data_IF_309462923154
#
_entry.id   IF_309462923154
#
_cell.length_a   1.000
_cell.length_b   1.000
_cell.length_c   1.000
_cell.angle_alpha   90.00
_cell.angle_beta   90.00
_cell.angle_gamma   90.00
#
_symmetry.space_group_name_H-M   'P 1'
#
loop_
_entity.id
_entity.type
_entity.pdbx_description
1 polymer ?
#
# COMPACT_ATOMS: atom_id res chain seq x y z
N UNK A 1 -10.74 17.27 -33.50
CA UNK A 1 -10.35 16.45 -32.76
C UNK A 1 -9.35 15.24 -33.44
N UNK A 2 -7.93 15.19 -33.29
CA UNK A 2 -7.08 13.96 -34.17
C UNK A 2 -7.71 12.34 -34.20
N UNK A 3 -7.71 11.89 -34.58
CA UNK A 3 -7.59 10.56 -35.34
C UNK A 3 -7.32 9.90 -33.46
N UNK A 4 -6.14 10.30 -33.45
CA UNK A 4 -4.96 9.95 -32.00
C UNK A 4 -6.09 9.93 -30.60
N UNK A 5 -6.85 11.30 -30.78
CA UNK A 5 -8.08 11.67 -29.30
C UNK A 5 -8.97 10.63 -29.72
N UNK A 6 -9.46 10.41 -30.43
CA UNK A 6 -10.53 9.58 -30.58
C UNK A 6 -10.07 7.64 -30.34
N UNK A 7 -9.28 7.53 -30.67
CA UNK A 7 -8.83 6.26 -30.40
C UNK A 7 -8.21 6.07 -28.48
N UNK A 8 -7.52 7.00 -28.55
CA UNK A 8 -7.03 7.06 -26.47
C UNK A 8 -8.36 7.60 -26.06
N UNK A 9 -9.42 8.29 -26.28
CA UNK A 9 -10.90 8.71 -25.37
C UNK A 9 -11.91 7.24 -25.91
N UNK A 10 -11.63 6.43 -26.74
CA UNK A 10 -12.17 5.42 -26.72
C UNK A 10 -11.58 4.38 -25.78
N UNK A 11 -10.27 4.05 -25.87
CA UNK A 11 -9.14 2.72 -25.00
C UNK A 11 -9.33 3.47 -23.99
N UNK A 12 -10.18 4.85 -22.96
CA UNK A 12 -9.91 5.28 -22.04
C UNK A 12 -11.38 4.63 -21.54
N UNK A 13 -12.53 4.44 -21.92
CA UNK A 13 -13.84 4.18 -22.14
C UNK A 13 -13.95 2.78 -21.93
N UNK A 14 -13.54 1.88 -22.80
CA UNK A 14 -13.58 0.60 -22.87
C UNK A 14 -12.81 -0.16 -21.65
N UNK A 15 -11.60 0.83 -21.32
CA UNK A 15 -10.60 0.34 -20.08
C UNK A 15 -11.12 0.52 -18.48
N UNK A 16 -11.85 1.64 -18.41
CA UNK A 16 -12.65 1.71 -17.33
C UNK A 16 -14.61 0.78 -17.35
N UNK A 17 -14.82 0.69 -18.57
CA UNK A 17 -16.06 -0.06 -18.85
C UNK A 17 -15.36 -1.71 -17.98
N UNK A 18 -14.83 -2.03 -18.65
CA UNK A 18 -13.92 -3.53 -18.50
C UNK A 18 -13.38 -3.61 -17.30
N UNK A 19 -12.59 -2.21 -16.41
CA UNK A 19 -12.68 -2.26 -14.69
C UNK A 19 -13.55 -2.71 -13.80
N UNK A 20 -14.82 -1.14 -14.35
CA UNK A 20 -15.74 -1.61 -13.13
C UNK A 20 -16.97 -3.01 -13.88
N UNK A 21 -16.53 -3.52 -14.69
CA UNK A 21 -17.40 -5.02 -14.84
C UNK A 21 -16.49 -6.04 -13.80
N UNK A 22 -14.82 -5.57 -14.14
CA UNK A 22 -14.06 -6.94 -13.45
C UNK A 22 -14.27 -6.40 -11.56
N UNK A 23 -14.35 -5.16 -11.20
CA UNK A 23 -14.83 -4.41 -9.87
C UNK A 23 -15.61 -4.99 -9.23
N UNK A 24 -16.87 -5.46 -10.08
CA UNK A 24 -17.63 -6.21 -9.74
C UNK A 24 -17.68 -7.80 -8.59
N UNK A 25 -16.39 -8.75 -9.27
CA UNK A 25 -15.93 -9.96 -8.65
C UNK A 25 -15.36 -9.91 -7.94
N UNK A 26 -16.23 -10.34 -6.65
CA UNK A 26 -15.33 -10.25 -5.64
C UNK A 26 -14.41 -11.55 -5.72
N UNK A 27 -12.94 -11.34 -5.60
CA UNK A 27 -12.26 -12.92 -5.01
C UNK A 27 -12.67 -14.37 -4.21
N UNK A 28 -12.36 -14.83 -4.38
CA UNK A 28 -12.85 -16.05 -4.17
C UNK A 28 -12.98 -16.16 -2.87
N UNK A 29 -14.05 -16.91 -1.78
CA UNK A 29 -14.21 -17.29 -0.54
C UNK A 29 -13.09 -17.93 -0.16
N UNK A 30 -12.66 -18.79 -0.84
CA UNK A 30 -10.99 -19.74 -0.15
C UNK A 30 -9.99 -18.29 -0.36
N UNK A 31 -10.15 -17.40 -1.26
CA UNK A 31 -8.54 -16.92 -0.91
C UNK A 31 -8.97 -15.90 -0.04
N UNK A 32 -9.95 -15.39 0.98
CA UNK A 32 -10.28 -14.15 1.53
C UNK A 32 -10.17 -14.89 2.68
N UNK A 33 -10.58 -16.38 3.40
CA UNK A 33 -11.28 -17.28 4.45
C UNK A 33 -9.95 -17.83 4.38
N UNK A 34 -8.57 -17.39 4.40
CA UNK A 34 -7.52 -18.67 4.54
C UNK A 34 -7.46 -18.89 6.30
N UNK A 35 -6.54 -19.74 6.48
CA UNK A 35 -6.86 -20.56 8.14
C UNK A 35 -5.34 -20.05 8.57
N UNK A 36 -4.46 -19.20 7.49
CA UNK A 36 -2.99 -18.67 7.99
C UNK A 36 -3.27 -17.22 7.79
N UNK A 37 -4.28 -16.65 7.80
CA UNK A 37 -4.83 -14.84 7.91
C UNK A 37 -3.85 -14.37 9.01
N UNK A 38 -3.03 -13.47 8.82
CA UNK A 38 -2.33 -12.57 9.82
C UNK A 38 -3.60 -11.93 10.61
N UNK A 39 -3.31 -11.82 11.82
CA UNK A 39 -4.35 -11.52 13.00
C UNK A 39 -3.89 -9.82 13.14
N UNK A 40 -4.43 -8.94 12.63
CA UNK A 40 -3.95 -7.66 12.70
C UNK A 40 -5.13 -7.13 14.32
N UNK A 41 -5.69 -7.80 14.52
CA UNK A 41 -6.19 -7.39 16.06
C UNK A 41 -5.04 -7.26 17.39
N UNK A 42 -3.84 -8.55 16.89
CA UNK A 42 -2.95 -8.66 17.77
C UNK A 42 -1.66 -7.92 17.35
N UNK A 43 -1.52 -6.94 17.91
CA UNK A 43 0.11 -5.97 17.72
C UNK A 43 1.36 -6.92 18.01
N UNK A 44 2.12 -7.78 17.03
CA UNK A 44 3.26 -7.92 17.32
C UNK A 44 4.42 -7.04 17.41
N UNK A 45 4.17 -5.92 17.59
CA UNK A 45 5.36 -4.73 17.83
C UNK A 45 5.55 -4.29 19.01
N UNK A 46 6.43 -3.94 19.69
CA UNK A 46 6.52 -3.13 20.75
C UNK A 46 6.48 -1.44 20.58
N UNK A 47 5.64 -0.58 20.83
CA UNK A 47 5.83 0.36 21.00
C UNK A 47 7.15 1.27 22.04
N UNK A 48 7.38 0.60 22.70
CA UNK A 48 8.27 1.32 23.45
C UNK A 48 9.40 1.14 23.04
N UNK A 49 9.76 0.16 22.08
CA UNK A 49 10.94 -0.75 21.41
C UNK A 49 11.21 0.27 20.52
N UNK A 50 10.07 0.98 19.54
CA UNK A 50 10.31 1.50 18.72
C UNK A 50 10.55 2.53 19.10
N UNK A 51 10.21 3.43 20.00
CA UNK A 51 10.33 4.91 20.63
C UNK A 51 11.57 4.80 21.02
N UNK A 52 12.20 3.88 21.48
CA UNK A 52 13.69 3.59 22.38
C UNK A 52 14.61 3.60 20.86
N UNK A 53 14.51 2.61 20.02
CA UNK A 53 15.19 2.67 18.69
C UNK A 53 15.08 4.14 17.95
N UNK A 54 14.03 4.89 17.83
CA UNK A 54 13.86 6.13 17.28
C UNK A 54 14.88 7.45 18.49
N UNK A 55 14.53 6.86 19.34
CA UNK A 55 15.72 7.94 20.78
C UNK A 55 16.73 7.75 20.03
N UNK A 56 17.37 6.52 20.13
CA UNK A 56 18.63 5.76 20.12
C UNK A 56 19.35 6.38 18.51
N UNK A 57 18.45 6.37 17.68
CA UNK A 57 18.63 7.32 16.16
C UNK A 57 18.78 8.61 16.22
N UNK A 58 17.71 8.96 16.95
CA UNK A 58 18.23 10.93 16.82
C UNK A 58 19.47 11.19 17.36
N UNK A 59 19.64 10.83 18.33
CA UNK A 59 20.97 11.06 19.36
C UNK A 59 22.19 10.74 18.90
N UNK A 60 22.22 9.27 17.95
CA UNK A 60 22.99 9.18 16.60
C UNK A 60 23.46 10.10 15.84
N UNK A 61 22.18 11.06 15.32
CA UNK A 61 22.96 11.57 14.19
C UNK A 61 22.77 13.10 14.76
N UNK A 62 22.69 13.56 16.01
CA UNK A 62 22.77 14.42 16.77
C UNK A 62 23.99 14.70 17.10
N UNK A 63 24.85 13.68 17.68
CA UNK A 63 26.19 13.47 17.82
C UNK A 63 27.22 13.73 16.65
N UNK A 64 26.61 12.79 15.54
CA UNK A 64 27.24 12.91 14.35
C UNK A 64 26.95 14.42 14.01
N UNK A 65 26.73 15.01 13.84
CA UNK A 65 26.00 16.37 13.68
C UNK A 65 27.20 17.05 14.03
N UNK A 66 27.67 17.00 15.58
CA UNK A 66 28.38 17.77 16.10
C UNK A 66 30.06 17.44 16.10
N UNK A 67 30.16 16.29 14.63
CA UNK A 67 31.69 15.98 15.15
C UNK A 67 31.89 16.01 13.76
N UNK A 68 31.13 16.86 12.74
CA UNK A 68 31.61 17.88 11.59
C UNK A 68 31.62 19.38 11.89
#
# INVERSE_FOLDING_TARGET
MDLNTIIFGGLTLISLAVFFYLGRFKASRKQFDREDRIDWSRRSFSLWKIFFVSLALGVMTALLAQMF
#
